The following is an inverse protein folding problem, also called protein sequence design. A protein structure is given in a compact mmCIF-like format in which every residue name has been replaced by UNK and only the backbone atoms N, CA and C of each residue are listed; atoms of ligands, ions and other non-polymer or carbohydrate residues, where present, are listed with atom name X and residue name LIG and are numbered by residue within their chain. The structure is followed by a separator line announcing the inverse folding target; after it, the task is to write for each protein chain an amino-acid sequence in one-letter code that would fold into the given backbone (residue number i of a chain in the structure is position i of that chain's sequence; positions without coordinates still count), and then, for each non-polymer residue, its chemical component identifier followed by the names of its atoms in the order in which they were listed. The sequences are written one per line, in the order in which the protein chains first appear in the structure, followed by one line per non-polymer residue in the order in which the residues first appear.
data_IF_811484353878
#
_entry.id   IF_811484353878
#
_cell.length_a   1.000
_cell.length_b   1.000
_cell.length_c   1.000
_cell.angle_alpha   90.00
_cell.angle_beta   90.00
_cell.angle_gamma   90.00
#
_symmetry.space_group_name_H-M   'P 1'
#
loop_
_entity.id
_entity.type
_entity.pdbx_description
1 polymer ?
#
# COMPACT_ATOMS: atom_id res chain seq x y z
N UNK A 1 21.60 0.78 -8.28
CA UNK A 1 20.68 0.32 -7.45
C UNK A 1 19.80 1.46 -7.23
N UNK A 2 18.35 1.11 -7.74
CA UNK A 2 17.11 2.24 -7.23
C UNK A 2 16.75 1.52 -6.36
N UNK A 3 16.75 2.31 -4.91
CA UNK A 3 16.44 2.02 -3.46
C UNK A 3 15.16 2.07 -3.90
N UNK A 4 14.40 0.89 -3.24
CA UNK A 4 12.80 0.31 -3.35
C UNK A 4 12.65 0.46 -1.58
N UNK A 5 12.70 1.52 -1.04
CA UNK A 5 12.46 1.49 0.62
C UNK A 5 11.63 0.93 1.43
N UNK A 6 9.80 1.21 0.40
CA UNK A 6 8.70 0.74 0.91
C UNK A 6 8.90 -0.71 0.80
N UNK A 7 9.31 -1.47 -0.65
CA UNK A 7 9.50 -2.88 -0.35
C UNK A 7 10.12 -3.52 0.31
N UNK A 8 11.51 -2.91 0.54
CA UNK A 8 11.86 -3.61 1.75
C UNK A 8 11.21 -2.90 2.91
N UNK A 9 10.83 -1.56 3.18
CA UNK A 9 9.66 -1.65 4.99
C UNK A 9 9.18 -2.99 4.83
N UNK A 10 8.15 -3.23 3.51
CA UNK A 10 7.42 -4.61 3.81
C UNK A 10 7.56 -5.44 3.73
N UNK A 11 8.74 -6.03 3.14
CA UNK A 11 9.65 -7.34 3.73
C UNK A 11 10.04 -7.63 4.98
N UNK A 12 10.34 -6.32 5.50
CA UNK A 12 10.47 -6.56 7.37
C UNK A 12 9.79 -6.31 7.77
N UNK A 13 8.71 -6.28 7.70
CA UNK A 13 7.22 -6.26 8.57
C UNK A 13 6.75 -7.55 8.56
N UNK A 14 6.75 -8.55 6.99
CA UNK A 14 6.24 -9.37 6.79
C UNK A 14 7.49 -10.75 7.51
N UNK A 15 8.57 -10.04 7.79
CA UNK A 15 9.53 -11.22 8.21
C UNK A 15 9.36 -10.91 9.66
N UNK A 16 8.80 -10.15 10.31
CA UNK A 16 8.79 -9.76 12.04
C UNK A 16 7.00 -10.32 12.41
N UNK A 17 6.22 -10.35 11.36
CA UNK A 17 5.33 -10.53 11.93
C UNK A 17 4.98 -12.01 11.49
N UNK A 18 5.47 -12.46 10.17
CA UNK A 18 5.03 -13.76 10.02
C UNK A 18 6.65 -14.37 9.74
N UNK A 19 7.08 -14.40 10.45
CA UNK A 19 9.11 -15.11 10.20
C UNK A 19 8.30 -16.52 9.67
N UNK A 20 8.02 -17.08 10.06
CA UNK A 20 7.90 -18.73 9.61
C UNK A 20 7.77 -18.74 7.55
N UNK A 21 6.57 -17.53 7.27
CA UNK A 21 5.91 -17.49 6.45
C UNK A 21 7.20 -16.84 5.11
N UNK A 22 7.61 -15.57 5.92
CA UNK A 22 8.84 -14.87 5.36
C UNK A 22 10.31 -14.61 5.24
N UNK A 23 10.92 -15.78 6.33
CA UNK A 23 11.76 -15.23 6.92
C UNK A 23 13.29 -15.47 5.29
N UNK A 24 13.03 -16.44 4.74
CA UNK A 24 13.47 -17.01 3.49
C UNK A 24 12.81 -15.70 2.35
N UNK A 25 12.00 -14.87 2.27
CA UNK A 25 11.57 -14.10 1.36
C UNK A 25 12.84 -13.09 1.12
N UNK A 26 13.44 -12.30 -0.17
CA UNK A 26 13.95 -11.74 -0.79
C UNK A 26 13.15 -10.99 -1.84
N UNK A 27 14.08 -9.13 -1.77
CA UNK A 27 13.11 -8.59 -2.67
C UNK A 27 13.57 -8.75 -4.41
N UNK A 28 12.23 -8.84 -5.18
CA UNK A 28 13.08 -9.84 -6.16
C UNK A 28 12.31 -8.64 -7.28
N UNK A 29 12.12 -8.69 -8.92
CA UNK A 29 11.26 -8.28 -9.44
C UNK A 29 10.15 -8.89 -10.12
N UNK A 30 8.94 -8.56 -9.86
CA UNK A 30 7.26 -8.48 -10.52
C UNK A 30 7.28 -10.15 -9.85
N UNK A 31 6.86 -10.59 -8.43
CA UNK A 31 6.18 -9.71 -7.81
C UNK A 31 7.25 -9.08 -6.67
N UNK A 32 7.36 -7.87 -6.24
CA UNK A 32 8.40 -7.25 -5.40
C UNK A 32 9.25 -8.02 -4.15
N UNK A 33 8.41 -9.01 -3.95
CA UNK A 33 8.62 -10.04 -2.42
C UNK A 33 8.60 -11.42 -2.90
N UNK A 34 9.54 -12.17 -2.94
CA UNK A 34 9.11 -13.62 -3.13
C UNK A 34 9.64 -14.52 -2.22
N UNK A 35 8.89 -15.08 -2.32
CA UNK A 35 9.45 -16.91 -0.74
C UNK A 35 9.53 -17.54 -2.00
N UNK A 36 10.38 -17.86 -2.89
CA UNK A 36 10.29 -19.41 -3.90
C UNK A 36 10.44 -20.65 -2.64
N UNK A 37 10.86 -20.66 -2.05
CA UNK A 37 10.80 -22.22 -1.19
C UNK A 37 9.40 -22.52 -0.65
N UNK A 38 8.17 -21.80 -0.43
CA UNK A 38 7.52 -21.59 -0.10
C UNK A 38 6.07 -21.32 -1.47
N UNK A 39 6.97 -21.10 -2.45
CA UNK A 39 5.90 -20.55 -3.95
C UNK A 39 5.47 -19.55 -3.57
N UNK A 40 5.82 -18.48 -2.67
CA UNK A 40 4.82 -16.97 -2.51
C UNK A 40 5.31 -16.15 -3.07
N UNK A 41 4.49 -15.19 -3.65
CA UNK A 41 5.02 -13.92 -4.03
C UNK A 41 3.94 -12.46 -3.52
N UNK A 42 4.94 -11.44 -3.31
CA UNK A 42 4.02 -10.42 -2.57
C UNK A 42 4.44 -8.89 -3.46
N UNK A 43 3.19 -8.68 -3.97
CA UNK A 43 3.43 -7.53 -4.77
C UNK A 43 2.89 -6.39 -3.49
N UNK A 44 3.66 -5.12 -4.06
CA UNK A 44 3.93 -4.30 -2.90
C UNK A 44 3.52 -2.67 -3.53
N UNK A 45 2.54 -2.36 -2.83
CA UNK A 45 1.89 -0.53 -3.13
C UNK A 45 1.31 -0.11 -2.04
N UNK A 46 1.12 1.56 -2.23
CA UNK A 46 0.81 1.92 -1.32
C UNK A 46 -0.98 2.63 -1.94
N UNK A 47 -2.10 3.14 -1.04
CA UNK A 47 -3.45 3.87 -1.61
C UNK A 47 -3.29 5.26 -1.69
N UNK A 48 -1.94 6.05 -1.65
CA UNK A 48 -2.13 7.32 -1.87
C UNK A 48 -1.94 7.08 -3.87
N UNK A 49 -2.78 8.33 -4.22
CA UNK A 49 -2.64 8.40 -5.51
C UNK A 49 -1.53 9.30 -5.93
N UNK A 50 -1.12 8.59 -6.85
CA UNK A 50 0.55 8.75 -7.71
C UNK A 50 0.57 10.17 -7.94
N UNK A 51 -0.09 11.24 -8.23
CA UNK A 51 -0.33 12.54 -8.33
C UNK A 51 -0.08 12.65 -7.22
N UNK A 52 -0.52 12.76 -6.20
CA UNK A 52 0.00 13.04 -4.96
C UNK A 52 1.07 12.54 -4.03
N UNK A 53 1.77 11.43 -4.64
CA UNK A 53 3.01 10.67 -4.01
C UNK A 53 3.98 12.01 -4.44
N UNK A 54 3.95 11.92 -5.94
CA UNK A 54 4.61 12.76 -6.99
C UNK A 54 4.89 14.26 -6.56
N UNK A 55 3.99 14.77 -5.83
CA UNK A 55 4.23 16.00 -4.83
C UNK A 55 4.29 16.16 -3.85
N UNK A 56 4.36 15.03 -3.06
CA UNK A 56 5.18 14.98 -1.86
C UNK A 56 6.72 14.67 -1.81
N UNK A 57 7.10 14.11 -2.45
CA UNK A 57 8.70 13.94 -3.04
C UNK A 57 9.16 13.25 -1.62
N UNK A 58 10.21 14.47 -1.41
CA UNK A 58 11.49 13.63 -0.34
C UNK A 58 10.76 13.74 0.91
N UNK A 59 9.50 14.42 1.30
CA UNK A 59 8.93 14.27 2.68
C UNK A 59 8.40 13.30 2.46
N UNK A 60 7.82 12.43 1.64
CA UNK A 60 7.42 11.43 2.07
C UNK A 60 8.36 9.94 2.41
N UNK A 61 9.14 10.00 1.54
CA UNK A 61 10.02 9.18 1.76
C UNK A 61 11.22 8.88 3.13
N UNK A 62 10.81 9.74 3.69
CA UNK A 62 12.21 10.25 5.03
C UNK A 62 11.04 10.25 6.28
N UNK A 63 9.88 10.13 6.00
CA UNK A 63 8.97 9.84 7.08
C UNK A 63 8.89 8.49 7.70
N UNK A 64 9.37 8.62 9.43
CA UNK A 64 9.62 7.30 10.00
C UNK A 64 8.08 6.77 10.62
N UNK A 65 7.08 7.53 10.97
CA UNK A 65 5.65 7.31 10.63
C UNK A 65 4.52 8.54 10.45
N UNK A 66 3.60 7.91 10.14
CA UNK A 66 2.50 8.83 9.81
C UNK A 66 2.60 10.40 10.11
N UNK A 67 2.39 10.19 11.63
CA UNK A 67 2.53 11.47 12.91
C UNK A 67 3.56 12.38 12.32
N UNK A 68 5.07 11.96 11.96
CA UNK A 68 6.38 13.10 11.45
C UNK A 68 5.86 12.81 9.94
N UNK A 69 4.94 12.53 9.17
CA UNK A 69 4.62 13.09 7.64
C UNK A 69 3.97 14.07 7.87
N UNK A 70 2.79 13.88 8.74
CA UNK A 70 2.08 15.33 9.09
C UNK A 70 2.67 16.33 9.77
N UNK A 71 3.11 16.23 10.78
CA UNK A 71 4.15 17.26 11.12
C UNK A 71 5.21 17.84 10.52
N UNK A 72 5.63 17.21 9.53
CA UNK A 72 6.66 17.68 8.56
C UNK A 72 5.73 18.94 7.51
N UNK A 73 4.68 18.11 7.01
CA UNK A 73 4.19 18.76 6.27
C UNK A 73 3.15 19.82 6.43
N UNK A 74 2.99 19.69 7.55
CA UNK A 74 2.37 21.27 8.76
C UNK A 74 3.74 22.17 8.63
N UNK A 75 5.09 21.47 9.49
CA UNK A 75 6.05 22.59 9.52
C UNK A 75 6.22 23.74 8.29
N UNK A 76 6.66 22.52 6.77
CA UNK A 76 6.98 23.11 5.83
C UNK A 76 5.61 23.90 4.70
N UNK A 77 4.42 23.82 5.04
CA UNK A 77 3.54 24.51 4.50
C UNK A 77 2.79 25.61 5.75
N UNK A 78 3.39 25.62 6.78
CA UNK A 78 2.84 26.61 8.13
C UNK A 78 0.75 26.84 8.23
N UNK A 79 0.49 26.06 7.67
CA UNK A 79 -1.08 25.81 7.74
C UNK A 79 -1.54 24.18 7.34
N UNK A 80 -2.81 24.38 7.36
CA UNK A 80 -3.28 23.04 7.52
C UNK A 80 -3.83 22.41 6.08
N UNK A 81 -3.24 23.20 4.97
CA UNK A 81 -3.30 23.08 4.04
C UNK A 81 -1.76 22.45 3.03
N UNK A 82 -2.19 21.42 2.58
CA UNK A 82 -0.66 21.17 1.46
C UNK A 82 -1.25 21.84 0.27
N UNK A 83 -0.23 23.09 -0.23
CA UNK A 83 -0.32 23.30 -1.76
C UNK A 83 0.47 22.30 -2.46
N UNK A 84 0.09 21.77 -3.80
CA UNK A 84 1.20 21.05 -4.62
C UNK A 84 0.73 21.29 -5.41
N UNK A 85 1.52 21.08 -6.71
CA UNK A 85 1.34 21.35 -8.33
C UNK A 85 1.12 19.26 -8.59
N UNK A 86 0.17 19.56 -9.48
CA UNK A 86 -0.26 18.12 -9.71
C UNK A 86 -0.47 18.26 -11.22
N UNK A 87 0.86 17.11 -11.80
CA UNK A 87 0.43 17.16 -13.46
C UNK A 87 -1.29 16.40 -13.65
N UNK A 88 -1.98 17.08 -14.52
CA UNK A 88 -2.98 16.10 -15.14
C UNK A 88 -2.56 15.20 -16.03
N UNK A 89 -3.79 14.36 -16.88
CA UNK A 89 -3.08 13.24 -17.63
C UNK A 89 -2.60 13.94 -18.97
N UNK A 90 -3.16 15.11 -19.49
CA UNK A 90 -3.26 15.91 -20.48
C UNK A 90 -1.79 16.74 -20.43
N UNK A 91 -0.99 16.60 -19.15
CA UNK A 91 0.33 17.80 -19.08
C UNK A 91 0.53 18.69 -18.61
N UNK A 92 -0.92 19.12 -18.40
CA UNK A 92 -1.76 20.74 -17.32
C UNK A 92 -1.20 20.54 -16.17
N UNK A 93 -0.19 22.03 -15.83
CA UNK A 93 0.12 21.50 -14.01
C UNK A 93 -1.00 22.38 -13.60
N UNK A 94 -1.47 21.83 -12.32
CA UNK A 94 -2.99 22.42 -11.41
C UNK A 94 -2.51 22.61 -10.06
N UNK A 95 -2.36 23.74 -10.07
CA UNK A 95 -2.15 24.03 -8.30
C UNK A 95 -3.05 23.79 -7.76
N UNK A 96 -3.38 22.83 -6.42
CA UNK A 96 -4.21 22.61 -5.42
C UNK A 96 -3.82 22.78 -4.05
N UNK A 97 -4.77 23.00 -3.30
CA UNK A 97 -4.88 23.12 -2.09
C UNK A 97 -5.63 22.22 -1.41
N UNK A 98 -4.90 21.24 -0.64
CA UNK A 98 -5.39 20.27 -0.07
C UNK A 98 -5.33 19.73 1.13
N UNK A 99 -6.80 20.33 2.45
CA UNK A 99 -6.90 20.61 3.55
C UNK A 99 -6.57 19.44 4.30
N UNK A 100 -5.55 19.16 5.06
CA UNK A 100 -5.50 17.92 6.06
C UNK A 100 -6.74 17.38 6.04
N UNK A 101 -7.83 18.10 6.56
CA UNK A 101 -9.41 17.67 7.25
C UNK A 101 -9.62 16.94 6.09
N UNK A 102 -9.13 17.08 4.88
CA UNK A 102 -10.03 15.84 3.53
C UNK A 102 -8.90 15.07 2.87
N UNK A 103 -7.75 14.71 4.21
CA UNK A 103 -6.76 13.96 3.42
C UNK A 103 -6.90 12.51 2.99
N UNK A 104 -8.17 12.32 3.62
CA UNK A 104 -8.69 10.97 3.15
C UNK A 104 -9.39 10.81 1.97
N UNK A 105 -9.75 11.94 1.22
CA UNK A 105 -10.13 11.97 -0.20
C UNK A 105 -9.00 11.81 -1.34
N UNK A 106 -7.50 11.23 -0.36
CA UNK A 106 -6.59 11.60 -1.51
C UNK A 106 -5.89 9.74 -1.48
N UNK A 107 -6.46 9.15 -0.49
CA UNK A 107 -6.07 7.58 -0.62
C UNK A 107 -7.47 6.66 -1.01
N UNK A 108 -7.31 5.80 -1.70
CA UNK A 108 -8.41 4.77 -1.88
C UNK A 108 -7.79 3.10 -2.15
N UNK A 109 -8.12 2.89 -1.50
CA UNK A 109 -7.44 1.39 -0.59
C UNK A 109 -7.99 0.48 -1.88
N UNK A 110 -9.53 0.12 -2.25
CA UNK A 110 -10.02 -0.31 -3.15
C UNK A 110 -9.30 -0.05 -4.31
N UNK A 111 -9.16 1.16 -4.88
CA UNK A 111 -8.40 1.36 -6.14
C UNK A 111 -7.15 1.08 -6.46
N UNK A 112 -6.38 1.08 -5.17
CA UNK A 112 -5.02 0.16 -5.40
C UNK A 112 -5.11 -0.86 -5.50
N UNK A 113 -6.15 -1.64 -4.63
CA UNK A 113 -5.96 -3.04 -4.83
C UNK A 113 -6.65 -3.23 -6.23
N UNK A 114 -7.14 -2.83 -6.80
CA UNK A 114 -8.29 -3.03 -8.21
C UNK A 114 -7.13 -2.50 -9.36
N UNK A 115 -5.97 -2.05 -9.08
CA UNK A 115 -5.37 -1.46 -10.34
C UNK A 115 -4.25 -2.72 -9.88
N UNK A 116 -3.39 -3.08 -9.19
CA UNK A 116 -2.97 -4.59 -9.30
C UNK A 116 -3.73 -5.68 -9.35
N UNK A 117 -4.80 -5.72 -8.90
CA UNK A 117 -5.65 -7.17 -9.44
C UNK A 117 -5.29 -7.00 -10.96
N UNK A 118 -5.79 -5.98 -11.75
CA UNK A 118 -5.57 -5.61 -13.22
C UNK A 118 -4.03 -6.29 -13.62
N UNK A 119 -2.93 -6.13 -12.95
CA UNK A 119 -1.87 -5.80 -12.98
C UNK A 119 -1.60 -7.54 -13.28
N UNK A 120 -1.69 -8.02 -12.17
CA UNK A 120 -1.81 -9.65 -11.91
C UNK A 120 -2.44 -10.45 -13.05
N UNK A 121 -3.74 -10.03 -13.04
CA UNK A 121 -4.74 -10.65 -14.25
C UNK A 121 -3.61 -10.25 -16.15
N UNK A 122 -2.77 -9.61 -16.09
CA UNK A 122 -2.66 -8.71 -17.56
C UNK A 122 -1.75 -10.13 -18.30
N UNK A 123 -0.99 -10.76 -17.10
CA UNK A 123 -0.04 -12.01 -17.38
C UNK A 123 1.24 -11.80 -17.40
N UNK A 124 1.65 -10.54 -17.14
CA UNK A 124 3.51 -9.70 -17.25
C UNK A 124 3.75 -9.86 -15.76
N UNK A 125 3.28 -10.72 -14.51
CA UNK A 125 3.63 -11.11 -13.58
C UNK A 125 4.03 -12.93 -13.42
N UNK A 126 4.92 -13.38 -12.82
CA UNK A 126 5.55 -14.67 -12.17
C UNK A 126 4.33 -14.69 -11.47
N UNK A 127 3.22 -15.59 -11.57
CA UNK A 127 2.48 -16.30 -10.96
C UNK A 127 2.95 -17.69 -9.66
N UNK A 128 2.38 -17.16 -8.26
CA UNK A 128 3.04 -17.88 -7.15
C UNK A 128 2.04 -19.33 -7.07
N UNK A 129 1.84 -19.59 -6.38
CA UNK A 129 1.11 -21.10 -5.84
C UNK A 129 -0.04 -19.70 -4.85
N UNK A 130 0.73 -18.70 -4.07
CA UNK A 130 -0.05 -17.89 -3.54
C UNK A 130 0.63 -16.57 -3.58
N UNK A 131 -0.16 -15.95 -4.52
CA UNK A 131 0.14 -14.09 -4.70
C UNK A 131 -0.41 -13.33 -3.63
N UNK A 132 0.14 -12.57 -2.87
CA UNK A 132 -0.49 -11.64 -2.15
C UNK A 132 -0.10 -10.12 -2.21
N UNK A 133 -1.13 -9.47 -1.66
CA UNK A 133 -0.77 -7.80 -1.83
C UNK A 133 -0.50 -6.97 -0.60
N UNK A 134 0.54 -6.71 -0.59
CA UNK A 134 1.08 -5.07 0.64
C UNK A 134 0.37 -4.10 0.24
N UNK A 135 -0.42 -3.35 1.00
CA UNK A 135 -0.67 -2.18 0.57
C UNK A 135 -0.18 -1.49 1.44
N UNK A 136 0.29 -0.04 1.65
CA UNK A 136 1.11 1.05 2.88
C UNK A 136 -0.06 1.52 2.76
N UNK A 137 -1.04 1.90 3.97
CA UNK A 137 -2.26 3.00 3.85
C UNK A 137 -1.57 4.28 5.04
N UNK A 138 -2.50 5.23 5.09
CA UNK A 138 -1.87 6.43 5.74
C UNK A 138 -3.37 6.73 6.58
N UNK A 139 -3.30 6.92 7.97
CA UNK A 139 -4.47 7.00 8.84
C UNK A 139 -4.92 5.56 9.03
N UNK A 140 -5.49 5.27 9.86
CA UNK A 140 -6.09 4.42 10.61
C UNK A 140 -7.54 5.01 10.91
N UNK A 141 -8.11 4.22 9.99
CA UNK A 141 -9.70 3.99 9.57
C UNK A 141 -9.73 2.75 9.50
N UNK A 142 -9.91 2.25 10.22
CA UNK A 142 -10.61 0.38 10.05
C UNK A 142 -12.06 -0.02 9.02
N UNK A 143 -12.56 0.96 9.28
CA UNK A 143 -13.57 1.56 8.18
C UNK A 143 -13.61 1.21 6.83
N UNK A 144 -12.15 1.48 6.21
CA UNK A 144 -11.98 1.02 4.63
C UNK A 144 -11.23 -0.10 4.43
N UNK A 145 -10.71 -0.97 5.50
CA UNK A 145 -10.23 -2.03 6.22
C UNK A 145 -11.92 -2.98 5.85
N UNK A 146 -12.62 -2.53 6.43
CA UNK A 146 -14.03 -3.37 6.08
C UNK A 146 -14.35 -3.31 4.67
N UNK A 147 -14.76 -2.14 4.45
CA UNK A 147 -14.91 -1.93 3.25
C UNK A 147 -14.19 -2.37 2.02
N UNK A 148 -12.98 -2.72 1.98
CA UNK A 148 -12.28 -3.48 1.18
C UNK A 148 -12.34 -4.52 1.06
N UNK A 149 -12.80 -5.67 2.38
CA UNK A 149 -13.81 -6.78 2.78
C UNK A 149 -14.44 -7.25 2.21
N UNK A 150 -15.29 -5.90 1.90
CA UNK A 150 -16.78 -5.82 1.30
C UNK A 150 -16.39 -6.28 -0.02
N UNK A 151 -15.95 -5.22 -0.55
CA UNK A 151 -15.23 -5.18 -2.20
C UNK A 151 -14.33 -6.27 -2.62
N UNK A 152 -14.07 -7.11 -1.94
CA UNK A 152 -13.12 -8.36 -1.99
C UNK A 152 -14.24 -9.60 -2.06
N UNK A 153 -15.59 -9.18 -1.34
CA UNK A 153 -16.18 -10.33 -1.64
C UNK A 153 -17.32 -9.79 -2.64
N UNK A 154 -17.29 -8.97 -3.19
CA UNK A 154 -18.06 -8.79 -4.72
C UNK A 154 -17.52 -8.92 -6.18
N UNK A 155 -15.80 -9.53 -5.68
CA UNK A 155 -15.29 -10.16 -7.44
C UNK A 155 -15.67 -11.02 -7.60
N UNK A 156 -15.67 -11.55 -8.92
CA UNK A 156 -16.01 -12.64 -9.30
C UNK A 156 -15.11 -13.23 -10.61
N UNK A 157 -13.70 -12.75 -10.19
CA UNK A 157 -12.58 -13.10 -11.44
C UNK A 157 -11.80 -14.56 -10.16
N UNK A 158 -11.56 -15.47 -11.39
CA UNK A 158 -10.68 -16.34 -11.23
C UNK A 158 -9.13 -16.49 -10.76
N UNK A 159 -8.41 -15.30 -10.94
CA UNK A 159 -7.63 -14.90 -10.55
C UNK A 159 -7.34 -13.28 -9.65
N UNK A 160 -7.09 -14.00 -8.71
CA UNK A 160 -7.11 -12.86 -7.21
C UNK A 160 -6.32 -12.77 -6.22
N UNK A 161 -5.83 -11.95 -5.12
CA UNK A 161 -4.80 -12.38 -4.50
C UNK A 161 -5.64 -12.80 -3.24
N UNK A 162 -4.61 -13.97 -2.84
CA UNK A 162 -5.14 -14.88 -1.65
C UNK A 162 -4.91 -13.94 -0.29
N UNK A 163 -3.97 -13.27 -0.21
CA UNK A 163 -4.06 -12.82 1.23
C UNK A 163 -3.62 -11.17 1.30
N UNK A 164 -4.90 -10.06 1.33
CA UNK A 164 -3.94 -8.78 1.52
C UNK A 164 -4.02 -8.46 2.28
N UNK A 165 -2.28 -7.93 2.86
CA UNK A 165 -1.96 -7.12 3.89
C UNK A 165 -1.91 -5.78 4.07
N UNK A 166 -2.56 -5.09 4.79
CA UNK A 166 -2.64 -3.54 4.98
C UNK A 166 -2.29 -3.21 6.31
N UNK A 167 -1.12 -1.88 5.91
CA UNK A 167 -0.05 -1.69 6.86
C UNK A 167 -0.61 -0.14 7.48
N UNK A 168 -1.15 0.14 8.55
CA UNK A 168 -1.25 1.89 9.14
C UNK A 168 -0.37 1.82 10.11
N UNK A 169 0.93 2.26 10.43
CA UNK A 169 1.31 1.87 11.58
C UNK A 169 0.95 2.44 12.71
N UNK A 170 0.87 1.43 13.85
CA UNK A 170 1.62 0.22 13.87
C UNK A 170 1.07 -0.95 13.53
N UNK A 171 -0.17 -0.81 12.66
CA UNK A 171 -0.81 -2.14 12.76
C UNK A 171 -0.50 -2.48 11.34
N UNK A 172 -0.57 -4.15 11.63
CA UNK A 172 -1.15 -4.51 9.96
C UNK A 172 -2.02 -5.43 10.03
N UNK A 173 -3.20 -5.75 8.92
CA UNK A 173 -4.11 -6.10 9.00
C UNK A 173 -4.25 -7.15 7.96
N UNK A 174 -3.88 -8.55 8.37
CA UNK A 174 -4.58 -9.83 6.96
C UNK A 174 -5.65 -9.72 7.08
N UNK A 175 -6.04 -9.79 5.74
CA UNK A 175 -7.01 -10.19 5.17
C UNK A 175 -6.90 -11.93 4.05
N UNK A 176 -7.77 -12.84 4.58
CA UNK A 176 -7.98 -13.48 3.73
C UNK A 176 -8.88 -13.61 3.00
N UNK A 177 -8.79 -13.69 1.54
CA UNK A 177 -10.03 -13.06 0.66
C UNK A 177 -10.40 -14.45 0.00
N UNK A 178 -9.75 -15.57 0.51
CA UNK A 178 -10.80 -16.79 0.68
C UNK A 178 -11.93 -17.10 1.60
N UNK A 179 -11.13 -16.78 3.27
CA UNK A 179 -11.87 -17.39 4.23
C UNK A 179 -12.66 -15.92 5.00
N UNK A 180 -12.68 -15.06 3.91
CA UNK A 180 -13.14 -13.22 4.44
C UNK A 180 -13.21 -13.42 5.61
N UNK A 181 -12.13 -13.30 6.32
CA UNK A 181 -11.37 -13.00 7.64
C UNK A 181 -10.36 -11.58 7.83
N UNK A 182 -10.94 -10.62 8.85
CA UNK A 182 -9.23 -10.12 9.17
C UNK A 182 -8.69 -10.45 10.52
N UNK A 183 -7.67 -10.37 10.97
CA UNK A 183 -6.43 -10.20 11.32
C UNK A 183 -5.85 -9.23 12.09
N UNK A 184 -5.73 -8.53 12.91
CA UNK A 184 -5.12 -7.67 13.20
C UNK A 184 -3.94 -8.34 14.29
N UNK A 185 -2.70 -7.77 13.75
CA UNK A 185 -1.12 -7.56 14.47
C UNK A 185 -0.78 -6.16 14.81
N UNK A 186 0.14 -6.41 16.05
CA UNK A 186 0.81 -4.88 16.26
C UNK A 186 2.30 -5.40 15.72
N UNK A 187 2.48 -4.14 14.94
CA UNK A 187 4.24 -4.37 14.48
C UNK A 187 4.97 -3.08 15.55
N UNK A 188 5.91 -3.85 16.60
CA UNK A 188 6.65 -2.94 17.13
C UNK A 188 8.03 -3.11 16.96
#
# INVERSE_FOLDING_TARGET
MVERPDERRALEILQTVFPEKYRDAALVDKPDIQNASKSIGVEVTQSLKEGVLHALGESYTSSRSEQDMVDRLKKEHGTDTIRMTLTLPDGTMKRVGISLANWDSLFNLTEAYDNKLKKLQSGNYTLFNENDLFIFVFWEDESYIWRLLAHLSEIRTELYYDIVYVYSSPFLYEIDCNLKKIEKYRYE
#
